data_IF_579050509558
#
_entry.id   IF_579050509558
#
_cell.length_a   1.000
_cell.length_b   1.000
_cell.length_c   1.000
_cell.angle_alpha   90.00
_cell.angle_beta   90.00
_cell.angle_gamma   90.00
#
_symmetry.space_group_name_H-M   'P 1'
#
loop_
_entity.id
_entity.type
_entity.pdbx_description
1 polymer ?
#
# COMPACT_ATOMS: atom_id res chain seq x y z
N UNK A 1 7.84 -28.30 8.29
CA UNK A 1 7.17 -27.65 8.01
C UNK A 1 7.41 -26.03 7.31
N UNK A 2 6.65 -25.40 6.71
CA UNK A 2 7.34 -24.36 6.20
C UNK A 2 5.42 -23.43 6.80
N UNK A 3 6.47 -21.39 7.17
CA UNK A 3 5.64 -20.66 7.61
C UNK A 3 6.10 -19.42 6.57
N UNK A 4 5.46 -18.76 6.21
CA UNK A 4 5.89 -17.39 5.59
C UNK A 4 4.39 -16.96 5.21
N UNK A 5 4.88 -15.69 4.46
CA UNK A 5 3.96 -14.87 3.34
C UNK A 5 3.90 -15.21 2.17
N UNK A 6 4.89 -16.00 1.36
CA UNK A 6 4.28 -16.17 0.41
C UNK A 6 2.83 -16.78 -0.14
N UNK A 7 2.94 -16.57 -1.30
CA UNK A 7 1.44 -16.64 -1.83
C UNK A 7 2.11 -17.18 -3.57
N UNK A 8 0.80 -18.01 -4.01
CA UNK A 8 1.46 -18.19 -5.16
C UNK A 8 0.63 -17.54 -6.19
N UNK A 9 1.66 -16.73 -6.61
CA UNK A 9 1.35 -14.99 -7.34
C UNK A 9 2.47 -15.35 -8.20
N UNK A 10 2.68 -14.85 -9.40
CA UNK A 10 3.86 -14.50 -10.65
C UNK A 10 4.82 -13.76 -10.05
N UNK A 11 4.33 -13.02 -9.41
CA UNK A 11 5.95 -11.56 -8.41
C UNK A 11 6.00 -12.90 -7.34
N UNK A 12 5.93 -13.24 -6.49
CA UNK A 12 6.13 -13.87 -5.48
C UNK A 12 6.77 -15.18 -5.71
N UNK A 13 6.60 -15.84 -6.93
CA UNK A 13 7.35 -16.77 -7.84
C UNK A 13 8.84 -16.58 -8.71
N UNK A 14 9.20 -15.18 -8.97
CA UNK A 14 10.28 -14.82 -9.71
C UNK A 14 11.04 -13.83 -9.67
N UNK A 15 10.24 -12.73 -8.69
CA UNK A 15 10.74 -11.24 -8.42
C UNK A 15 10.43 -10.53 -6.96
N UNK A 16 9.50 -11.67 -6.20
CA UNK A 16 9.45 -10.80 -4.84
C UNK A 16 10.20 -11.05 -4.30
N UNK A 17 10.08 -10.22 -3.05
CA UNK A 17 11.07 -11.04 -1.34
C UNK A 17 10.24 -11.89 -0.75
N UNK A 18 10.06 -12.78 -0.08
CA UNK A 18 9.35 -13.43 0.46
C UNK A 18 10.14 -14.15 1.55
N UNK A 19 9.44 -14.15 3.02
CA UNK A 19 9.87 -14.68 3.97
C UNK A 19 9.55 -15.96 4.80
N UNK A 20 10.02 -16.98 4.52
CA UNK A 20 9.84 -18.47 4.82
C UNK A 20 10.20 -18.75 5.73
N UNK A 21 9.95 -19.32 7.28
CA UNK A 21 10.43 -20.36 7.69
C UNK A 21 10.07 -21.41 7.84
N UNK A 22 11.51 -22.39 8.03
CA UNK A 22 11.19 -23.37 8.10
C UNK A 22 11.45 -24.32 9.34
N UNK A 23 10.48 -24.83 9.85
CA UNK A 23 10.42 -25.65 11.05
C UNK A 23 10.80 -26.72 10.91
N UNK A 24 11.46 -27.78 11.40
CA UNK A 24 12.03 -29.33 11.86
C UNK A 24 11.77 -29.61 13.31
N UNK A 25 10.81 -31.06 12.91
CA UNK A 25 10.45 -32.00 13.90
C UNK A 25 11.87 -31.71 14.98
N UNK A 26 12.81 -32.39 13.96
CA UNK A 26 13.93 -32.23 14.99
C UNK A 26 15.09 -31.64 15.27
N UNK A 27 14.93 -30.12 15.05
CA UNK A 27 15.35 -29.06 15.71
C UNK A 27 14.46 -28.37 16.50
N UNK A 28 13.34 -28.04 16.40
CA UNK A 28 12.18 -27.24 17.53
C UNK A 28 11.10 -28.18 17.84
N UNK A 29 10.94 -29.38 18.23
CA UNK A 29 9.87 -30.30 18.60
C UNK A 29 8.85 -29.58 18.82
N UNK A 30 8.99 -28.51 20.01
CA UNK A 30 7.89 -27.83 20.25
C UNK A 30 7.18 -26.83 19.31
N UNK A 31 7.92 -25.88 18.72
CA UNK A 31 6.67 -25.03 17.98
C UNK A 31 6.56 -25.94 16.31
N UNK A 32 7.32 -26.95 16.29
CA UNK A 32 6.57 -27.71 15.10
C UNK A 32 5.33 -28.68 15.81
N UNK A 33 5.09 -28.96 16.66
CA UNK A 33 4.09 -29.91 17.24
C UNK A 33 2.60 -28.43 17.29
N UNK A 34 3.28 -27.41 17.57
CA UNK A 34 2.20 -26.30 18.24
C UNK A 34 1.36 -25.95 16.48
N UNK A 35 2.42 -25.55 15.67
CA UNK A 35 2.01 -25.02 14.52
C UNK A 35 1.43 -26.16 13.47
N UNK A 36 1.70 -27.82 13.64
CA UNK A 36 1.04 -28.57 13.51
C UNK A 36 -0.25 -29.09 13.56
N UNK A 37 -0.68 -28.50 14.81
CA UNK A 37 -1.82 -28.91 15.32
C UNK A 37 -2.43 -27.66 14.80
N UNK A 38 -2.07 -26.75 15.43
CA UNK A 38 -2.89 -25.62 15.09
C UNK A 38 -3.45 -25.37 13.01
N UNK A 39 -2.47 -26.23 12.10
CA UNK A 39 -2.83 -26.60 10.85
C UNK A 39 -3.97 -27.78 10.37
N UNK A 40 -3.81 -28.54 11.61
CA UNK A 40 -4.85 -29.77 11.51
C UNK A 40 -5.64 -29.39 11.64
N UNK A 41 -5.97 -28.11 13.10
CA UNK A 41 -7.43 -27.77 13.41
C UNK A 41 -8.32 -27.05 12.32
N UNK A 42 -7.25 -25.56 12.09
CA UNK A 42 -7.68 -25.65 10.71
C UNK A 42 -8.37 -25.97 9.41
N UNK A 43 -7.47 -26.89 9.02
CA UNK A 43 -7.49 -28.00 7.78
C UNK A 43 -8.65 -28.60 8.02
N UNK A 44 -8.86 -29.46 9.59
CA UNK A 44 -9.98 -30.50 9.73
C UNK A 44 -11.36 -29.57 9.73
N UNK A 45 -11.41 -28.47 10.46
CA UNK A 45 -12.59 -27.81 11.44
C UNK A 45 -12.83 -26.50 10.77
N UNK A 46 -11.63 -25.63 10.15
CA UNK A 46 -12.00 -24.36 9.13
C UNK A 46 -11.83 -24.07 8.31
N UNK A 47 -11.50 -25.48 7.15
CA UNK A 47 -11.69 -25.32 6.11
C UNK A 47 -12.83 -26.31 5.23
N UNK A 48 -12.85 -25.78 4.12
CA UNK A 48 -13.92 -26.64 3.11
C UNK A 48 -13.58 -27.67 1.82
N UNK A 49 -13.81 -28.27 1.70
CA UNK A 49 -13.35 -28.99 0.31
C UNK A 49 -13.79 -28.36 -0.77
N UNK A 50 -13.04 -27.96 -1.95
CA UNK A 50 -13.14 -27.06 -3.04
C UNK A 50 -13.44 -28.26 -3.92
N UNK A 51 -14.74 -28.40 -4.56
CA UNK A 51 -15.34 -29.13 -5.47
C UNK A 51 -15.80 -28.11 -6.59
N UNK A 52 -15.88 -28.62 -7.54
CA UNK A 52 -16.27 -28.05 -9.10
C UNK A 52 -17.85 -26.87 -8.32
N UNK A 53 -18.69 -27.35 -7.46
CA UNK A 53 -19.94 -26.92 -7.16
C UNK A 53 -19.68 -25.09 -6.59
N UNK A 54 -18.41 -25.54 -5.60
CA UNK A 54 -17.88 -23.88 -4.90
C UNK A 54 -16.84 -23.61 -5.68
N UNK A 55 -16.37 -24.21 -6.65
CA UNK A 55 -15.82 -22.89 -7.63
C UNK A 55 -16.29 -22.29 -8.38
N UNK A 56 -17.25 -23.24 -8.65
CA UNK A 56 -18.93 -22.39 -9.61
C UNK A 56 -19.33 -21.35 -8.72
N UNK A 57 -19.45 -21.61 -7.66
CA UNK A 57 -20.33 -20.15 -6.69
C UNK A 57 -19.53 -19.35 -6.46
N UNK A 58 -17.81 -19.50 -6.29
CA UNK A 58 -16.76 -18.55 -6.28
C UNK A 58 -16.86 -17.90 -7.29
N UNK A 59 -16.57 -18.38 -8.48
CA UNK A 59 -16.38 -17.69 -9.74
C UNK A 59 -17.64 -16.73 -10.15
N UNK A 60 -18.96 -16.92 -9.78
CA UNK A 60 -19.86 -15.93 -9.75
C UNK A 60 -20.16 -14.98 -8.85
N UNK A 61 -19.51 -15.52 -7.40
CA UNK A 61 -19.50 -14.50 -6.72
C UNK A 61 -18.35 -13.37 -6.64
N UNK A 62 -17.44 -14.33 -7.28
CA UNK A 62 -16.26 -13.26 -7.40
C UNK A 62 -16.04 -11.86 -8.06
N UNK A 63 -16.08 -10.97 -7.32
CA UNK A 63 -16.01 -9.56 -8.26
C UNK A 63 -14.43 -9.16 -7.86
N UNK A 64 -14.21 -8.96 -9.33
CA UNK A 64 -12.31 -8.16 -8.84
C UNK A 64 -12.57 -6.69 -7.69
N UNK A 65 -11.27 -6.96 -7.09
CA UNK A 65 -11.40 -5.93 -6.05
C UNK A 65 -11.39 -4.81 -6.42
N UNK A 66 -12.31 -3.40 -6.23
CA UNK A 66 -11.60 -1.86 -7.21
C UNK A 66 -9.91 -1.96 -7.57
N UNK A 67 -9.81 -2.00 -5.62
CA UNK A 67 -8.03 -2.11 -5.48
C UNK A 67 -6.81 -2.57 -6.66
N UNK A 68 -7.53 -3.18 -7.11
CA UNK A 68 -6.86 -4.56 -8.26
C UNK A 68 -6.92 -4.01 -9.59
N UNK A 69 -8.25 -3.29 -9.66
CA UNK A 69 -7.99 -2.50 -11.01
C UNK A 69 -7.42 -1.53 -11.50
N UNK A 70 -7.04 -1.10 -10.45
CA UNK A 70 -6.24 0.26 -9.93
C UNK A 70 -4.61 -0.16 -10.40
N UNK A 71 -4.66 -1.46 -9.82
CA UNK A 71 -2.54 -1.74 -9.93
C UNK A 71 -2.01 -1.81 -11.24
N UNK A 72 -3.38 -2.86 -11.83
CA UNK A 72 -3.15 -3.36 -13.73
C UNK A 72 -2.93 -1.84 -14.62
N UNK A 73 -3.36 -0.75 -13.81
CA UNK A 73 -3.00 0.55 -14.33
C UNK A 73 -1.81 0.74 -14.39
N UNK A 74 -0.90 0.78 -13.58
CA UNK A 74 0.45 1.13 -13.33
C UNK A 74 1.52 0.42 -14.20
N UNK A 75 0.60 -0.52 -15.01
CA UNK A 75 1.66 -1.89 -15.80
C UNK A 75 1.98 -1.17 -17.54
N UNK A 76 0.33 -0.06 -17.83
CA UNK A 76 0.06 -0.01 -19.36
C UNK A 76 0.25 1.70 -19.73
N UNK A 77 0.59 2.15 -20.46
CA UNK A 77 0.49 3.37 -21.57
C UNK A 77 -0.45 3.12 -22.14
N UNK A 78 -0.70 4.73 -22.38
CA UNK A 78 -1.73 5.16 -22.92
C UNK A 78 -2.50 4.77 -24.18
N UNK A 79 -3.64 4.85 -23.75
CA UNK A 79 -4.93 4.86 -24.99
C UNK A 79 -5.60 5.61 -24.62
N UNK A 80 -6.55 6.79 -25.08
CA UNK A 80 -7.25 7.30 -24.64
C UNK A 80 -8.91 6.72 -24.79
N UNK A 81 -9.75 6.38 -24.62
CA UNK A 81 -11.32 6.60 -24.90
C UNK A 81 -12.31 7.10 -23.78
N UNK A 82 -12.74 7.90 -23.90
CA UNK A 82 -14.29 8.44 -23.43
C UNK A 82 -14.90 7.64 -23.27
N UNK A 83 -15.07 7.44 -21.65
CA UNK A 83 -16.36 7.13 -21.32
C UNK A 83 -16.64 7.92 -20.01
N UNK A 84 -17.56 8.14 -19.28
CA UNK A 84 -18.17 9.12 -17.91
C UNK A 84 -17.56 7.26 -16.91
N UNK A 85 -15.83 7.83 -16.30
CA UNK A 85 -15.97 6.73 -15.01
C UNK A 85 -16.33 7.58 -13.89
N UNK A 86 -17.27 7.01 -13.05
CA UNK A 86 -17.06 6.97 -11.61
C UNK A 86 -15.86 6.89 -11.17
N UNK A 87 -15.05 8.13 -10.50
CA UNK A 87 -13.72 8.21 -10.22
C UNK A 87 -13.94 6.95 -8.33
N UNK A 88 -12.93 6.23 -8.47
CA UNK A 88 -13.00 5.63 -7.24
C UNK A 88 -13.15 6.58 -6.15
N UNK A 89 -13.59 6.09 -5.49
CA UNK A 89 -13.47 7.35 -3.98
C UNK A 89 -12.44 6.33 -3.03
N UNK A 90 -11.38 7.20 -2.99
CA UNK A 90 -10.26 6.99 -1.87
C UNK A 90 -10.83 6.71 -1.01
N UNK A 91 -10.35 6.24 0.00
CA UNK A 91 -11.13 6.36 1.42
C UNK A 91 -9.93 5.65 2.56
N UNK A 92 -10.21 6.04 3.92
CA UNK A 92 -8.59 5.55 4.31
C UNK A 92 -9.19 3.96 4.94
N UNK A 93 -8.47 3.05 5.23
CA UNK A 93 -9.38 1.67 5.83
C UNK A 93 -8.51 0.96 7.03
N UNK A 94 -8.77 0.59 7.70
CA UNK A 94 -8.09 -0.05 8.99
C UNK A 94 -6.80 0.86 9.93
N UNK A 95 -5.75 0.39 9.74
CA UNK A 95 -4.40 0.80 10.61
C UNK A 95 -4.65 2.44 9.81
N UNK A 96 -5.14 2.52 9.02
CA UNK A 96 -4.81 4.07 8.37
C UNK A 96 -5.68 4.78 9.14
N UNK A 97 -7.05 4.50 9.55
CA UNK A 97 -8.18 5.14 10.20
C UNK A 97 -7.31 5.61 11.75
N UNK A 98 -7.18 4.23 12.21
CA UNK A 98 -5.99 4.63 13.40
C UNK A 98 -5.13 5.98 13.81
N UNK A 99 -4.16 5.81 12.47
CA UNK A 99 -3.16 6.13 12.52
C UNK A 99 -3.62 8.03 12.25
N UNK A 100 -4.70 7.96 11.37
CA UNK A 100 -4.93 9.33 11.16
C UNK A 100 -5.91 9.76 12.70
N UNK A 101 -6.66 9.41 13.53
CA UNK A 101 -7.17 9.70 14.41
C UNK A 101 -6.15 10.44 15.69
N UNK A 102 -4.98 9.17 15.57
CA UNK A 102 -3.85 9.40 16.46
C UNK A 102 -2.85 10.99 15.85
N UNK A 103 -2.99 10.98 14.76
CA UNK A 103 -2.67 12.49 13.92
C UNK A 103 -3.10 13.35 14.57
N UNK A 104 -4.29 13.30 14.56
CA UNK A 104 -5.70 14.47 14.83
C UNK A 104 -5.11 14.99 16.37
N UNK A 105 -5.52 13.56 17.25
CA UNK A 105 -5.00 13.56 18.51
C UNK A 105 -3.95 14.61 19.36
N UNK A 106 -3.21 14.14 18.36
CA UNK A 106 -1.08 14.79 18.77
C UNK A 106 -1.45 16.04 18.40
N UNK A 107 -2.23 16.58 16.96
CA UNK A 107 -2.32 17.85 16.86
C UNK A 107 -2.86 18.33 17.85
N UNK A 108 -3.86 18.02 18.49
CA UNK A 108 -5.13 18.85 19.03
C UNK A 108 -4.34 19.33 20.68
N UNK A 109 -3.43 18.28 20.61
CA UNK A 109 -2.64 18.62 22.03
C UNK A 109 -1.01 19.35 22.15
N UNK A 110 -0.99 19.49 20.86
CA UNK A 110 -0.35 20.95 20.40
C UNK A 110 1.12 20.60 19.63
N UNK A 111 1.40 19.32 19.44
CA UNK A 111 2.72 18.77 18.68
C UNK A 111 2.67 19.04 16.98
N UNK A 112 3.76 19.86 16.96
CA UNK A 112 4.36 20.05 15.75
C UNK A 112 4.91 18.67 14.63
N UNK A 113 5.30 17.76 15.11
CA UNK A 113 5.51 17.04 14.52
C UNK A 113 5.21 15.59 15.16
N UNK A 114 5.25 14.67 14.41
CA UNK A 114 5.01 12.90 14.64
C UNK A 114 5.74 12.17 14.00
N UNK A 115 6.15 10.99 14.28
CA UNK A 115 6.76 9.99 13.89
C UNK A 115 5.28 8.53 13.95
N UNK A 116 5.28 8.38 12.55
CA UNK A 116 4.57 7.02 12.08
C UNK A 116 5.27 5.86 11.92
N UNK A 117 5.63 4.87 12.67
CA UNK A 117 5.79 3.58 12.41
C UNK A 117 4.67 2.75 11.93
N UNK A 118 5.03 2.05 10.58
CA UNK A 118 4.40 1.41 9.99
C UNK A 118 4.84 0.19 9.26
N UNK A 119 4.00 -0.76 9.48
CA UNK A 119 4.52 -2.05 8.42
C UNK A 119 4.38 -1.56 7.03
N UNK A 120 5.19 -2.39 5.84
CA UNK A 120 4.81 -2.74 4.36
C UNK A 120 3.81 -2.90 3.94
N UNK A 121 3.16 -2.30 3.21
CA UNK A 121 1.73 -2.67 2.60
C UNK A 121 0.77 -2.12 3.41
N UNK A 122 0.61 -1.49 4.47
CA UNK A 122 -0.18 -0.79 4.90
C UNK A 122 -0.70 0.12 3.92
N UNK A 123 -0.10 1.16 3.26
CA UNK A 123 -0.35 2.11 1.95
C UNK A 123 0.20 3.64 2.97
N UNK A 124 1.56 3.54 3.23
CA UNK A 124 2.02 4.49 3.92
C UNK A 124 1.89 6.00 3.26
N UNK A 125 1.79 5.59 1.75
CA UNK A 125 1.91 7.02 1.29
C UNK A 125 0.88 7.68 0.88
N UNK A 126 -0.25 6.18 1.04
CA UNK A 126 -2.16 6.93 0.72
C UNK A 126 -2.10 7.67 2.28
N UNK A 127 -1.43 7.07 3.38
CA UNK A 127 -2.27 7.84 4.60
C UNK A 127 -1.54 9.18 4.74
N UNK A 128 -0.47 9.64 4.10
CA UNK A 128 0.40 10.78 3.75
C UNK A 128 -0.75 11.61 2.71
N UNK A 129 -1.35 11.01 1.99
CA UNK A 129 -2.18 12.00 1.34
C UNK A 129 -3.66 12.06 2.01
N UNK A 130 -4.13 11.20 2.41
CA UNK A 130 -5.09 11.18 3.06
C UNK A 130 -4.95 12.59 4.34
N UNK A 131 -3.77 12.16 4.83
CA UNK A 131 -3.74 13.66 5.87
C UNK A 131 -3.09 15.16 5.35
N UNK A 132 -2.54 14.35 3.86
CA UNK A 132 -2.15 16.04 3.10
C UNK A 132 -3.51 16.55 2.63
N UNK A 133 -5.06 16.10 3.21
CA UNK A 133 -5.78 17.20 2.40
C UNK A 133 -6.98 18.11 3.28
N UNK A 134 -6.17 18.56 4.34
CA UNK A 134 -6.81 19.28 5.26
C UNK A 134 -5.50 21.07 4.76
N UNK A 135 -4.45 20.60 4.53
CA UNK A 135 -3.42 21.22 3.71
C UNK A 135 -3.29 22.11 2.72
N UNK A 136 -3.28 23.58 2.20
CA UNK A 136 -3.46 23.91 1.35
C UNK A 136 -2.32 23.65 0.21
N UNK A 137 -1.01 24.05 1.26
CA UNK A 137 0.26 23.49 0.68
C UNK A 137 1.27 22.38 1.29
N UNK A 138 1.78 21.30 0.83
CA UNK A 138 2.20 20.38 0.90
C UNK A 138 3.43 20.12 0.21
N UNK A 139 4.80 20.11 1.17
CA UNK A 139 5.54 19.15 0.45
C UNK A 139 5.98 17.82 1.08
N UNK A 140 6.01 16.69 -0.06
CA UNK A 140 6.50 15.40 0.06
C UNK A 140 8.02 15.10 -0.43
N UNK A 141 8.36 15.01 0.65
CA UNK A 141 10.05 14.64 0.47
C UNK A 141 10.08 13.00 0.37
N UNK A 142 11.13 12.78 -0.41
CA UNK A 142 11.61 11.18 -0.60
C UNK A 142 13.34 11.51 -1.04
N UNK A 143 14.23 9.98 -1.13
CA UNK A 143 15.38 10.31 -1.60
C UNK A 143 15.42 9.37 -3.00
N UNK A 144 14.66 8.77 -3.30
CA UNK A 144 14.49 8.17 -4.83
C UNK A 144 12.72 8.76 -5.54
N UNK A 145 13.53 9.03 -6.65
CA UNK A 145 12.36 9.82 -8.03
C UNK A 145 11.44 9.32 -8.03
N UNK A 146 11.43 7.57 -8.39
CA UNK A 146 10.26 6.69 -7.92
C UNK A 146 9.20 6.77 -7.06
N UNK A 147 10.22 7.01 -6.10
CA UNK A 147 8.89 7.14 -5.15
C UNK A 147 7.99 8.42 -4.84
N UNK A 148 8.64 9.26 -5.57
CA UNK A 148 8.18 11.12 -6.00
C UNK A 148 7.39 10.76 -6.68
N UNK A 149 7.44 9.85 -7.70
CA UNK A 149 6.35 9.72 -8.94
C UNK A 149 5.50 9.12 -8.63
N UNK A 150 5.62 7.77 -7.87
CA UNK A 150 4.48 6.99 -7.31
C UNK A 150 3.63 7.80 -6.14
N UNK A 151 4.01 8.57 -5.31
CA UNK A 151 3.71 9.48 -4.10
C UNK A 151 2.62 10.47 -5.44
N UNK A 152 3.32 11.09 -6.16
CA UNK A 152 2.24 11.82 -6.97
C UNK A 152 1.14 11.40 -7.08
N UNK A 153 0.95 10.27 -8.13
CA UNK A 153 -0.25 9.54 -8.47
C UNK A 153 -1.20 9.30 -7.19
N UNK A 154 -0.44 8.69 -6.34
CA UNK A 154 -1.44 8.50 -4.51
C UNK A 154 -2.28 9.78 -4.43
N UNK A 155 -1.28 10.77 -4.69
CA UNK A 155 -1.73 12.24 -3.71
C UNK A 155 -2.87 12.67 -4.87
N UNK A 156 -2.81 12.47 -6.15
CA UNK A 156 -3.71 12.54 -7.29
C UNK A 156 -5.06 12.28 -6.98
N UNK A 157 -5.03 11.10 -6.76
CA UNK A 157 -5.98 10.20 -6.84
C UNK A 157 -6.81 10.58 -5.30
N UNK A 158 -6.16 10.78 -4.47
CA UNK A 158 -6.75 10.87 -2.93
C UNK A 158 -7.81 12.38 -3.10
N UNK A 159 -6.51 13.34 -3.25
CA UNK A 159 -6.99 14.74 -3.60
C UNK A 159 -7.74 15.22 -4.43
N UNK A 160 -7.84 14.53 -5.15
CA UNK A 160 -8.99 14.42 -7.04
C UNK A 160 -8.23 15.82 -7.66
N UNK A 161 -6.78 16.04 -7.45
CA UNK A 161 -6.29 17.57 -7.90
C UNK A 161 -4.97 16.88 -8.77
N UNK A 162 -4.55 17.56 -10.16
CA UNK A 162 -3.68 16.90 -10.93
C UNK A 162 -2.78 18.26 -10.48
N UNK A 163 -2.80 19.29 -9.25
CA UNK A 163 -2.05 20.88 -9.23
C UNK A 163 -0.74 20.57 -8.23
N UNK A 164 -0.08 19.85 -9.25
CA UNK A 164 1.29 19.05 -8.36
C UNK A 164 2.87 19.40 -9.03
N UNK A 165 3.67 19.75 -8.32
CA UNK A 165 5.39 19.46 -9.11
C UNK A 165 6.31 18.91 -8.67
N UNK A 166 7.64 18.86 -9.42
CA UNK A 166 8.46 18.34 -8.98
C UNK A 166 9.42 19.09 -8.58
N UNK A 167 10.54 18.98 -7.58
CA UNK A 167 11.49 19.57 -7.38
C UNK A 167 12.44 18.56 -7.40
N UNK A 168 13.05 17.94 -8.54
CA UNK A 168 14.02 17.04 -8.44
C UNK A 168 14.79 16.94 -9.68
N UNK A 169 16.03 16.37 -9.43
CA UNK A 169 16.90 16.71 -10.71
C UNK A 169 16.63 18.01 -11.74
N UNK A 170 16.15 18.07 -12.69
CA UNK A 170 16.12 19.29 -13.38
C UNK A 170 15.26 20.27 -13.52
N UNK A 171 14.38 19.64 -12.52
CA UNK A 171 12.73 20.02 -12.04
C UNK A 171 12.59 20.79 -11.07
N UNK A 172 12.79 21.99 -11.35
CA UNK A 172 12.44 23.42 -9.80
C UNK A 172 11.23 23.64 -9.94
N UNK A 173 10.13 23.32 -9.92
CA UNK A 173 8.38 23.86 -9.36
C UNK A 173 8.60 24.16 -8.09
N UNK A 174 8.24 25.46 -7.56
CA UNK A 174 7.71 26.11 -6.51
C UNK A 174 6.42 26.31 -6.36
N UNK A 175 6.12 27.01 -7.51
CA UNK A 175 4.37 27.99 -7.70
C UNK A 175 3.28 26.41 -7.34
N UNK A 176 3.76 25.57 -7.25
CA UNK A 176 2.25 24.47 -6.76
C UNK A 176 2.19 24.54 -5.54
N UNK A 177 0.97 24.35 -5.16
CA UNK A 177 0.41 23.39 -4.06
C UNK A 177 0.89 22.32 -3.49
N UNK A 178 1.13 21.87 -4.03
CA UNK A 178 1.49 20.23 -3.70
C UNK A 178 2.66 19.74 -4.59
N UNK A 179 3.96 19.74 -3.67
CA UNK A 179 5.49 19.54 -4.08
C UNK A 179 5.89 18.54 -3.95
N UNK A 180 6.69 17.39 -4.35
CA UNK A 180 7.48 16.26 -4.65
C UNK A 180 8.78 16.74 -5.04
N UNK A 181 9.71 15.89 -3.84
CA UNK A 181 11.23 17.10 -3.71
C UNK A 181 11.71 15.66 -3.24
N UNK A 182 12.87 15.56 -4.05
CA UNK A 182 13.96 15.00 -3.66
C UNK A 182 14.84 15.48 -2.45
N UNK A 183 15.40 14.89 -1.52
CA UNK A 183 16.32 14.94 -0.36
C UNK A 183 17.50 15.55 -0.76
N UNK A 184 18.14 14.90 -2.05
CA UNK A 184 19.57 14.92 -2.86
C UNK A 184 18.96 16.70 -3.28
N UNK A 185 18.27 17.25 -3.79
CA UNK A 185 17.99 18.38 -4.46
C UNK A 185 17.48 19.40 -3.48
N UNK A 186 16.94 19.19 -2.42
CA UNK A 186 16.63 20.30 -1.50
C UNK A 186 18.04 20.29 -0.69
N UNK A 187 19.10 19.49 -0.03
CA UNK A 187 19.90 19.95 0.27
C UNK A 187 21.33 20.36 0.14
N UNK A 188 21.02 20.83 -1.44
CA UNK A 188 22.29 21.62 -2.28
C UNK A 188 21.94 23.09 -1.76
N UNK A 189 22.68 23.27 -1.05
CA UNK A 189 23.02 24.68 -1.17
C UNK A 189 23.61 25.61 -2.52
N UNK A 190 22.76 26.25 -2.61
CA UNK A 190 22.93 27.13 -3.88
C UNK A 190 24.04 28.09 -4.17
#
# INVERSE_FOLDING_TARGET
LYIGSSNISRSALTSGIEWNYRFSSQKDPENYREFFRTFEDLFVHHSIIIDDKELKRYSQNWHRPAVAKDLDRYDFTESETNNTKIKPLYEPRGAQIEALCALEDTRAEGAQKALIQAATGIGKTFLAAFDSKKYEKVLFVAHREEILKQAAVSFQNVRNSKDYGFFMGAEKCTDKPLIFASVATIGKPE
#
